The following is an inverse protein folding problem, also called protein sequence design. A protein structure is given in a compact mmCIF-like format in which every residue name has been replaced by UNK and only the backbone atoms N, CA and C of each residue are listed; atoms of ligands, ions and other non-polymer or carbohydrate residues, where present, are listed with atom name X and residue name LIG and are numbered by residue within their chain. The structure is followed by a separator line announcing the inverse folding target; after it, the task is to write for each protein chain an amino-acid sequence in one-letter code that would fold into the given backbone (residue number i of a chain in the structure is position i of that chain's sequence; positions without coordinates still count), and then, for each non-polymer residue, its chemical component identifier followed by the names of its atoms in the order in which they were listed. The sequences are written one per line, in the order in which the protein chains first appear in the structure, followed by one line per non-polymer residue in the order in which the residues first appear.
data_IF_163345153285
#
_entry.id   IF_163345153285
#
_cell.length_a   1.000
_cell.length_b   1.000
_cell.length_c   1.000
_cell.angle_alpha   90.00
_cell.angle_beta   90.00
_cell.angle_gamma   90.00
#
_symmetry.space_group_name_H-M   'P 1'
#
loop_
_entity.id
_entity.type
_entity.pdbx_description
1 polymer ?
#
# COMPACT_ATOMS: atom_id res chain seq x y z
N UNK A 1 12.61 -6.61 -1.66
CA UNK A 1 12.64 -5.29 -2.94
C UNK A 1 12.79 -4.36 -1.84
N UNK A 2 12.61 -3.12 -2.84
CA UNK A 2 12.59 -1.67 -2.53
C UNK A 2 10.99 -1.28 -2.50
N UNK A 3 10.09 -1.09 -1.35
CA UNK A 3 9.34 -0.40 -1.62
C UNK A 3 9.04 0.77 -1.46
N UNK A 4 7.84 1.59 -2.44
CA UNK A 4 7.86 3.14 -2.28
C UNK A 4 6.71 3.85 -2.82
N UNK A 5 6.03 4.43 -1.62
CA UNK A 5 4.55 5.15 -1.82
C UNK A 5 5.34 6.67 -2.52
N UNK A 6 4.47 7.16 -3.13
CA UNK A 6 5.18 8.22 -3.50
C UNK A 6 3.71 9.30 -4.20
N UNK A 7 3.64 10.40 -3.25
CA UNK A 7 2.61 10.68 -2.94
C UNK A 7 1.17 10.37 -3.39
N UNK A 8 1.05 9.38 -2.55
CA UNK A 8 -0.40 8.92 -2.77
C UNK A 8 -1.36 9.01 -2.22
N UNK A 9 -2.61 9.16 -2.60
CA UNK A 9 -4.47 9.76 -2.72
C UNK A 9 -5.21 8.68 -2.60
N UNK A 10 -5.54 8.41 -1.62
CA UNK A 10 -6.79 7.28 -1.34
C UNK A 10 -8.09 7.77 -0.65
N UNK A 11 -9.19 6.82 -1.48
CA UNK A 11 -10.21 7.62 -0.87
C UNK A 11 -11.23 6.11 -0.89
N UNK A 12 -12.09 5.61 -0.06
CA UNK A 12 -13.12 4.46 -0.21
C UNK A 12 -14.36 5.05 -0.79
N UNK A 13 -14.27 6.20 -0.37
CA UNK A 13 -15.76 7.11 -1.43
C UNK A 13 -14.97 8.46 -1.79
N UNK A 14 -15.61 9.07 -2.78
CA UNK A 14 -15.01 10.26 -3.46
C UNK A 14 -14.93 11.43 -2.28
N UNK A 15 -16.18 11.82 -1.62
CA UNK A 15 -16.65 12.68 -0.61
C UNK A 15 -15.57 12.38 1.00
N UNK A 16 -14.92 11.51 1.06
CA UNK A 16 -14.34 11.24 2.11
C UNK A 16 -12.60 10.92 2.15
N UNK A 17 -12.27 11.43 1.89
CA UNK A 17 -10.77 11.10 1.39
C UNK A 17 -9.98 10.57 3.01
N UNK A 18 -9.08 9.43 2.65
CA UNK A 18 -9.03 8.50 3.85
C UNK A 18 -7.13 9.29 3.70
N UNK A 19 -6.37 9.23 2.42
CA UNK A 19 -4.66 9.54 2.45
C UNK A 19 -5.05 10.57 1.76
N UNK A 20 -3.97 11.39 2.07
CA UNK A 20 -4.16 12.70 1.20
C UNK A 20 -2.77 13.27 0.15
N UNK A 21 -1.38 12.61 1.13
CA UNK A 21 -0.14 12.64 0.31
C UNK A 21 0.26 11.98 1.04
N UNK A 22 0.85 10.41 1.39
CA UNK A 22 1.80 9.75 1.91
C UNK A 22 2.68 8.96 0.98
N UNK A 23 4.15 9.99 1.38
CA UNK A 23 5.51 9.38 0.63
C UNK A 23 6.14 8.75 2.07
N UNK A 24 6.88 7.57 1.67
CA UNK A 24 7.96 6.43 2.30
C UNK A 24 8.45 5.85 1.08
N UNK A 25 9.82 5.15 1.60
CA UNK A 25 10.16 4.51 1.08
C UNK A 25 10.92 3.42 2.05
N UNK A 26 10.53 1.85 2.00
CA UNK A 26 11.18 0.95 2.57
C UNK A 26 12.53 0.48 1.71
N UNK A 27 13.64 0.19 2.64
CA UNK A 27 15.12 -0.49 1.74
C UNK A 27 14.89 -2.21 2.35
N UNK A 28 15.27 -2.92 1.44
CA UNK A 28 15.80 -4.63 1.73
C UNK A 28 16.31 -4.29 3.39
N UNK A 29 15.75 -5.16 3.91
CA UNK A 29 16.04 -5.70 5.45
C UNK A 29 15.59 -4.74 6.03
N UNK A 30 14.49 -3.73 5.82
CA UNK A 30 14.09 -2.77 7.08
C UNK A 30 12.94 -3.87 7.42
N UNK A 31 12.35 -3.36 8.65
CA UNK A 31 11.64 -3.98 9.25
C UNK A 31 10.34 -2.09 9.67
N UNK A 32 9.48 -2.22 9.20
CA UNK A 32 8.71 -1.10 9.21
C UNK A 32 7.30 -0.97 10.17
N UNK A 33 6.62 -0.84 11.06
CA UNK A 33 5.90 -0.70 11.26
C UNK A 33 4.91 0.31 11.53
N UNK A 34 3.26 0.08 10.96
CA UNK A 34 2.50 0.96 11.10
C UNK A 34 2.23 1.34 12.01
N UNK A 35 1.55 2.50 13.09
CA UNK A 35 1.14 2.16 14.20
C UNK A 35 -0.26 3.80 13.84
N UNK A 36 -1.25 3.30 15.06
CA UNK A 36 -2.17 4.53 14.51
C UNK A 36 -3.26 4.05 15.27
N UNK A 37 -4.59 4.38 15.80
CA UNK A 37 -5.84 4.27 16.39
C UNK A 37 -6.24 3.43 15.42
N UNK A 38 -7.26 2.57 15.65
CA UNK A 38 -8.59 2.26 14.95
C UNK A 38 -9.08 3.11 13.60
N UNK A 39 -9.02 2.45 12.26
CA UNK A 39 -9.55 3.75 11.26
C UNK A 39 -8.38 4.30 11.13
N UNK A 40 -7.41 4.35 11.36
CA UNK A 40 -5.83 5.38 10.64
C UNK A 40 -5.46 4.73 9.37
N UNK A 41 -6.13 3.93 9.05
CA UNK A 41 -5.51 3.51 7.26
C UNK A 41 -4.55 2.57 7.21
N UNK A 42 -4.67 1.90 8.61
CA UNK A 42 -3.28 0.60 8.74
C UNK A 42 -3.39 -0.19 7.58
N UNK A 43 -4.68 -0.92 8.24
CA UNK A 43 -5.21 -2.22 6.76
C UNK A 43 -5.57 -1.85 5.33
N UNK A 44 -6.15 -0.36 5.14
CA UNK A 44 -5.66 -0.16 3.89
C UNK A 44 -4.37 0.56 3.24
N UNK A 45 -3.33 0.62 3.77
CA UNK A 45 -2.26 0.62 3.46
C UNK A 45 -1.48 -0.57 2.54
N UNK A 46 -2.23 -1.32 3.56
CA UNK A 46 -1.34 -3.41 3.13
C UNK A 46 -2.53 -3.54 2.11
N UNK A 47 -3.98 -3.34 2.05
CA UNK A 47 -4.74 -3.63 0.56
C UNK A 47 -4.08 -2.64 -0.61
N UNK A 48 -3.73 -1.31 -0.20
CA UNK A 48 -2.89 -1.16 -1.38
C UNK A 48 -2.04 -1.53 -1.83
N UNK A 49 -0.64 -1.62 -0.96
CA UNK A 49 0.36 -2.46 -1.49
C UNK A 49 0.22 -3.60 -2.46
N UNK A 50 -1.12 -4.37 -1.63
CA UNK A 50 -1.42 -5.75 -2.32
C UNK A 50 -2.68 -5.48 -3.62
N UNK A 51 -2.63 -4.31 -3.96
CA UNK A 51 -3.46 -3.97 -5.21
C UNK A 51 -5.00 -4.02 -5.40
N UNK A 52 -5.51 -4.13 -4.05
CA UNK A 52 -7.02 -4.50 -3.79
C UNK A 52 -7.54 -3.20 -4.25
N UNK A 53 -7.17 -2.18 -4.54
CA UNK A 53 -7.97 -0.67 -4.94
C UNK A 53 -7.11 -0.03 -5.65
N UNK A 54 -7.28 0.93 -6.12
CA UNK A 54 -6.58 1.84 -7.15
C UNK A 54 -6.43 3.02 -6.75
N UNK A 55 -5.70 3.84 -6.88
CA UNK A 55 -5.22 4.84 -5.84
C UNK A 55 -6.25 6.22 -6.46
N UNK A 56 -6.34 6.96 -6.02
CA UNK A 56 -6.82 8.70 -6.39
C UNK A 56 -5.68 9.50 -7.31
N UNK A 57 -4.88 9.07 -6.52
CA UNK A 57 -3.52 10.08 -6.92
C UNK A 57 -1.81 9.41 -6.61
N UNK A 58 -0.72 9.99 -7.02
CA UNK A 58 0.73 8.95 -6.82
C UNK A 58 0.42 7.71 -7.70
N UNK A 59 1.90 7.20 -7.11
CA UNK A 59 1.59 5.42 -7.22
C UNK A 59 2.67 5.15 -6.05
N UNK A 60 2.70 3.69 -6.30
CA UNK A 60 3.40 2.55 -5.48
C UNK A 60 4.41 2.09 -6.26
N UNK A 61 5.71 1.84 -6.27
CA UNK A 61 6.72 1.26 -6.54
C UNK A 61 7.28 0.12 -6.28
N UNK A 62 7.21 -1.28 -7.00
CA UNK A 62 7.84 -2.17 -6.32
C UNK A 62 9.06 -2.68 -6.71
N UNK A 63 10.28 -2.24 -6.40
CA UNK A 63 11.63 -2.32 -7.13
C UNK A 63 11.57 -0.88 -8.53
N UNK A 64 11.28 -0.24 -7.76
CA UNK A 64 10.88 0.86 -9.11
C UNK A 64 10.44 0.34 -10.16
N UNK A 65 9.13 -0.31 -9.97
CA UNK A 65 8.34 -0.65 -11.39
C UNK A 65 6.79 -0.32 -10.51
N UNK A 66 5.94 0.27 -11.15
CA UNK A 66 4.63 0.91 -10.79
C UNK A 66 3.70 -0.08 -10.32
N UNK A 67 3.23 -0.91 -9.38
CA UNK A 67 2.45 -1.87 -9.24
C UNK A 67 0.80 -2.02 -10.08
N UNK A 68 0.65 -0.78 -10.68
CA UNK A 68 -0.32 -0.24 -11.70
C UNK A 68 0.22 -0.98 -12.97
N UNK A 69 1.28 -0.95 -13.20
CA UNK A 69 1.47 -1.65 -14.59
C UNK A 69 2.02 -3.11 -14.46
N UNK A 70 2.01 -4.01 -12.87
CA UNK A 70 1.99 -4.96 -12.84
C UNK A 70 0.63 -5.86 -13.41
N UNK A 71 0.43 -7.36 -13.13
CA UNK A 71 -0.89 -8.06 -12.84
C UNK A 71 -1.01 -8.23 -11.16
N UNK A 72 -1.99 -8.20 -10.40
CA UNK A 72 -2.29 -8.45 -9.52
C UNK A 72 -1.88 -9.97 -8.69
N UNK A 73 -1.37 -10.69 -9.93
CA UNK A 73 -0.54 -12.34 -9.73
C UNK A 73 1.26 -11.93 -9.38
N UNK A 74 1.57 -11.09 -10.19
CA UNK A 74 2.51 -10.70 -10.57
C UNK A 74 2.93 -9.59 -8.84
N UNK A 75 2.67 -8.83 -8.78
CA UNK A 75 2.38 -8.23 -7.10
C UNK A 75 2.50 -8.95 -6.18
N UNK A 76 1.36 -9.97 -6.04
CA UNK A 76 1.62 -11.11 -5.25
C UNK A 76 2.93 -12.10 -5.30
N UNK A 77 2.74 -12.15 -6.05
CA UNK A 77 3.81 -13.21 -6.32
C UNK A 77 5.12 -12.63 -5.55
N UNK A 78 5.58 -11.31 -5.40
CA UNK A 78 6.53 -10.35 -5.08
C UNK A 78 6.25 -9.95 -3.49
N UNK A 79 5.19 -10.17 -3.13
CA UNK A 79 4.90 -9.89 -1.84
C UNK A 79 4.12 -11.00 -1.16
N UNK A 80 4.72 -11.23 0.25
CA UNK A 80 4.21 -12.09 1.27
C UNK A 80 3.15 -11.19 2.24
N UNK A 81 1.65 -12.15 2.63
CA UNK A 81 1.32 -11.00 3.33
C UNK A 81 0.81 -12.30 4.30
N UNK A 82 1.06 -12.11 5.51
CA UNK A 82 0.38 -12.92 7.07
C UNK A 82 -0.82 -12.30 7.55
N UNK A 83 -2.10 -12.93 7.12
CA UNK A 83 -2.95 -12.77 7.81
C UNK A 83 -3.58 -12.83 9.26
N UNK A 84 -4.11 -11.63 10.05
CA UNK A 84 -4.12 -12.26 11.53
C UNK A 84 -5.36 -13.42 11.08
N UNK A 85 -5.62 -14.44 11.70
CA UNK A 85 -6.50 -15.19 12.03
C UNK A 85 -7.87 -14.89 12.65
N UNK A 86 -9.22 -15.09 11.34
CA UNK A 86 -9.96 -15.26 12.50
C UNK A 86 -10.79 -16.76 12.98
N UNK A 87 -10.58 -16.04 14.00
CA UNK A 87 -10.93 -16.91 15.59
C UNK A 87 -12.10 -17.70 15.08
#
# INVERSE_FOLDING_TARGET
GVIEFEHVAFSYSPDKPLIRDLSFRVEPGQTVAIVGPTGAGKTTLVNLLMRFYELDGGRILLDGQDIAALTRDDVRSRTGMVLQDPW
#
